data_IF_425920600910
#
_entry.id   IF_425920600910
#
_cell.length_a   1.000
_cell.length_b   1.000
_cell.length_c   1.000
_cell.angle_alpha   90.00
_cell.angle_beta   90.00
_cell.angle_gamma   90.00
#
_symmetry.space_group_name_H-M   'P 1'
#
loop_
_entity.id
_entity.type
_entity.pdbx_description
1 polymer ?
#
# COMPACT_ATOMS: atom_id res chain seq x y z
N UNK A 1 -1.76 1.17 4.48
CA UNK A 1 -0.45 1.56 3.92
C UNK A 1 0.06 -0.37 2.87
N UNK A 2 0.25 -0.09 1.77
CA UNK A 2 1.28 -0.82 1.27
C UNK A 2 2.76 -0.91 2.12
N UNK A 3 2.78 -2.57 2.20
CA UNK A 3 4.01 -3.27 2.59
C UNK A 3 4.54 -3.26 1.41
N UNK A 4 6.10 -3.57 1.08
CA UNK A 4 6.96 -4.40 0.07
C UNK A 4 7.27 -5.52 1.34
N UNK A 5 7.28 -6.76 0.44
CA UNK A 5 8.17 -7.55 1.59
C UNK A 5 8.99 -8.13 0.30
N UNK A 6 10.15 -8.86 1.19
CA UNK A 6 10.72 -10.39 0.59
C UNK A 6 10.93 -11.27 1.06
N UNK A 7 11.35 -12.90 0.56
CA UNK A 7 11.53 -14.09 1.20
C UNK A 7 12.87 -13.31 2.50
N UNK A 8 12.67 -14.17 3.79
CA UNK A 8 13.47 -13.53 4.49
C UNK A 8 15.16 -13.96 4.62
N UNK A 9 15.61 -14.92 3.54
CA UNK A 9 16.48 -15.65 2.91
C UNK A 9 16.93 -15.04 1.72
N UNK A 10 16.63 -14.05 1.23
CA UNK A 10 16.44 -13.27 0.16
C UNK A 10 17.75 -12.19 0.71
N UNK A 11 18.11 -12.24 -0.73
CA UNK A 11 19.43 -11.13 -1.05
C UNK A 11 19.11 -9.44 -0.51
N UNK A 12 18.16 -9.29 -1.54
CA UNK A 12 17.30 -7.83 -1.11
C UNK A 12 16.92 -8.27 0.76
N UNK A 13 17.99 -7.15 1.17
CA UNK A 13 18.00 -7.04 2.84
C UNK A 13 17.57 -5.56 3.45
N UNK A 14 17.27 -4.51 2.29
CA UNK A 14 16.46 -3.30 3.08
C UNK A 14 16.04 -3.16 1.64
N UNK A 15 15.25 -1.77 1.51
CA UNK A 15 14.39 -1.17 0.51
C UNK A 15 15.84 -0.57 -0.58
N UNK A 16 16.17 0.10 -0.19
CA UNK A 16 17.79 0.17 -0.95
C UNK A 16 17.97 -0.78 -2.13
N UNK A 17 18.36 -1.96 -1.44
CA UNK A 17 18.60 -3.00 -2.65
C UNK A 17 17.75 -2.94 -3.51
N UNK A 18 16.30 -3.20 -3.37
CA UNK A 18 15.23 -2.95 -4.09
C UNK A 18 15.66 -1.90 -5.41
N UNK A 19 15.48 -0.61 -5.07
CA UNK A 19 15.84 0.56 -5.75
C UNK A 19 17.24 0.42 -6.21
N UNK A 20 18.06 -0.07 -6.02
CA UNK A 20 19.20 -0.48 -6.86
C UNK A 20 19.38 -1.64 -7.80
N UNK A 21 18.58 -2.37 -7.89
CA UNK A 21 18.24 -3.28 -8.44
C UNK A 21 17.09 -3.02 -9.80
N UNK A 22 15.84 -2.12 -9.33
CA UNK A 22 15.20 -1.59 -10.20
C UNK A 22 15.73 -0.60 -11.06
N UNK A 23 16.31 0.11 -10.53
CA UNK A 23 17.06 1.17 -11.32
C UNK A 23 18.11 0.69 -12.41
N UNK A 24 18.61 -0.73 -12.06
CA UNK A 24 19.75 -1.42 -12.90
C UNK A 24 18.84 -1.73 -14.18
N UNK A 25 17.91 -2.56 -13.50
CA UNK A 25 16.98 -3.26 -14.77
C UNK A 25 15.40 -3.52 -14.12
N UNK A 26 14.77 -2.67 -14.25
CA UNK A 26 13.09 -2.61 -13.83
C UNK A 26 12.77 -4.06 -14.26
N UNK A 27 12.79 -5.23 -14.73
CA UNK A 27 12.55 -6.21 -14.91
C UNK A 27 13.18 -7.06 -14.06
N UNK A 28 14.29 -6.96 -13.24
CA UNK A 28 15.09 -7.51 -12.29
C UNK A 28 14.59 -8.65 -11.21
N UNK A 29 13.36 -7.88 -10.94
CA UNK A 29 12.59 -8.43 -9.56
C UNK A 29 11.16 -8.61 -10.09
N UNK A 30 10.66 -10.35 -9.87
CA UNK A 30 9.46 -10.52 -10.39
C UNK A 30 8.44 -10.13 -8.53
N UNK A 31 7.45 -8.93 -8.77
CA UNK A 31 7.00 -8.26 -8.21
C UNK A 31 5.13 -8.95 -8.24
N UNK A 32 4.53 -9.63 -7.05
CA UNK A 32 3.75 -10.20 -6.70
C UNK A 32 2.79 -9.43 -6.39
N UNK A 33 1.50 -9.36 -6.51
CA UNK A 33 0.52 -8.91 -5.29
C UNK A 33 -0.69 -9.76 -5.52
N UNK A 34 -2.19 -9.42 -4.87
CA UNK A 34 -3.46 -9.81 -4.94
C UNK A 34 -4.08 -8.77 -5.51
N UNK A 35 -4.79 -9.53 -6.31
CA UNK A 35 -6.44 -8.82 -7.59
C UNK A 35 -5.81 -8.28 -8.47
N UNK A 36 -6.14 -7.41 -9.20
CA UNK A 36 -6.58 -7.13 -10.80
C UNK A 36 -4.73 -6.44 -11.28
N UNK A 37 -4.51 -6.43 -12.52
CA UNK A 37 -3.69 -5.24 -12.78
C UNK A 37 -4.55 -4.00 -12.82
N UNK A 38 -4.15 -3.21 -12.75
CA UNK A 38 -3.76 -1.44 -12.27
C UNK A 38 -5.01 -1.31 -11.13
N UNK A 39 -5.11 -3.01 -10.00
CA UNK A 39 -5.35 -2.57 -8.58
C UNK A 39 -4.70 -1.97 -7.52
N UNK A 40 -4.90 -1.40 -6.45
CA UNK A 40 -4.43 -0.66 -5.19
C UNK A 40 -2.34 -1.28 -5.16
N UNK A 41 -2.50 -2.44 -5.26
CA UNK A 41 -1.17 -2.86 -5.05
C UNK A 41 -0.24 -2.59 -6.33
N UNK A 42 -0.77 -2.74 -7.17
CA UNK A 42 -0.27 -2.19 -8.57
C UNK A 42 0.35 -1.29 -8.51
N UNK A 43 -0.27 -0.41 -8.53
CA UNK A 43 -0.30 1.42 -8.54
C UNK A 43 1.09 1.84 -7.22
N UNK A 44 1.02 0.73 -6.06
CA UNK A 44 1.83 0.58 -5.00
C UNK A 44 3.27 0.65 -6.14
N UNK A 45 3.11 -0.19 -6.69
CA UNK A 45 4.60 -0.73 -7.10
C UNK A 45 5.19 0.24 -8.26
N UNK A 46 3.64 0.71 -9.07
CA UNK A 46 4.45 1.76 -10.23
C UNK A 46 4.51 2.75 -9.82
N UNK A 47 3.66 3.61 -8.54
CA UNK A 47 4.46 4.64 -7.88
C UNK A 47 6.33 4.49 -7.06
N UNK A 48 6.30 3.51 -6.79
CA UNK A 48 7.76 3.25 -6.50
C UNK A 48 8.69 2.98 -7.79
N UNK A 49 8.53 2.68 -8.84
CA UNK A 49 9.15 2.73 -9.97
C UNK A 49 9.57 4.14 -10.48
N UNK A 50 8.19 4.95 -10.69
CA UNK A 50 8.00 6.32 -11.01
C UNK A 50 8.83 6.88 -9.72
N UNK A 51 9.22 6.92 -8.41
CA UNK A 51 9.45 7.41 -7.82
C UNK A 51 11.31 7.82 -7.71
N UNK A 52 11.44 6.20 -8.35
CA UNK A 52 12.77 6.28 -9.06
C UNK A 52 13.50 6.92 -10.10
N UNK A 53 12.96 7.12 -10.87
CA UNK A 53 12.53 7.79 -11.84
C UNK A 53 12.84 6.85 -13.34
N UNK A 54 11.98 5.52 -12.80
CA UNK A 54 11.41 4.91 -14.12
C UNK A 54 10.31 4.95 -14.39
N UNK A 55 9.68 4.07 -15.19
CA UNK A 55 8.34 3.76 -15.70
C UNK A 55 7.97 2.45 -15.67
N UNK A 56 6.39 2.61 -14.77
CA UNK A 56 5.77 1.53 -14.00
C UNK A 56 5.07 0.09 -15.24
N UNK A 57 5.24 0.81 -16.40
CA UNK A 57 4.99 -0.13 -17.65
C UNK A 57 6.33 -1.50 -17.31
N UNK A 58 7.36 -0.88 -17.27
CA UNK A 58 8.92 -1.64 -17.32
C UNK A 58 8.91 -2.86 -15.93
N UNK A 59 7.84 -2.46 -15.03
CA UNK A 59 8.28 -4.02 -14.05
C UNK A 59 7.15 -5.41 -14.86
N UNK A 60 8.11 -6.66 -14.04
CA UNK A 60 7.58 -7.61 -14.02
C UNK A 60 6.95 -7.86 -13.48
N UNK A 61 5.24 -7.86 -13.34
CA UNK A 61 4.93 -7.96 -12.20
C UNK A 61 3.70 -8.95 -12.54
N UNK A 62 3.47 -9.81 -11.42
CA UNK A 62 2.65 -11.01 -11.37
C UNK A 62 1.34 -10.84 -10.12
N UNK A 63 -0.09 -10.82 -11.09
CA UNK A 63 -1.08 -10.43 -10.59
C UNK A 63 -1.36 -12.17 -9.53
N UNK A 64 -1.99 -12.26 -8.83
CA UNK A 64 -2.78 -13.32 -7.80
C UNK A 64 -3.88 -13.20 -7.41
N UNK A 65 -4.58 -14.33 -7.45
CA UNK A 65 -6.03 -14.09 -6.99
C UNK A 65 -6.84 -13.72 -5.49
N UNK A 66 -5.33 -14.05 -4.65
CA UNK A 66 -5.47 -13.48 -3.23
C UNK A 66 -3.86 -13.38 -2.58
N UNK A 67 -3.85 -12.80 -1.15
CA UNK A 67 -2.81 -12.58 -0.85
C UNK A 67 -2.06 -13.22 -0.33
N UNK A 68 -2.77 -14.77 0.14
CA UNK A 68 -2.22 -16.03 0.36
C UNK A 68 -1.53 -16.99 -0.72
N UNK A 69 -1.68 -16.91 -1.55
CA UNK A 69 -1.37 -17.44 -2.77
C UNK A 69 -0.33 -16.69 -3.03
N UNK A 70 0.04 -15.62 -3.38
CA UNK A 70 1.37 -14.34 -3.55
C UNK A 70 2.13 -14.41 -2.82
N UNK A 71 1.58 -14.61 -1.07
CA UNK A 71 2.47 -15.04 -0.13
C UNK A 71 3.17 -16.04 -0.04
N UNK A 72 2.60 -17.15 -0.53
CA UNK A 72 2.72 -19.14 -1.17
C UNK A 72 4.18 -18.66 -2.20
N UNK A 73 3.48 -17.93 -3.02
CA UNK A 73 4.65 -17.82 -4.49
C UNK A 73 6.00 -16.97 -3.64
N UNK A 74 5.91 -16.10 -2.58
CA UNK A 74 7.20 -15.54 -2.40
C UNK A 74 7.96 -16.32 -1.44
N UNK A 75 7.33 -17.42 -0.70
CA UNK A 75 7.96 -17.97 0.50
C UNK A 75 8.87 -19.51 -0.28
N UNK A 76 7.83 -19.67 -1.47
CA UNK A 76 8.42 -20.96 -2.30
C UNK A 76 9.64 -20.48 -3.13
N UNK A 77 9.51 -18.86 -3.11
CA UNK A 77 10.83 -18.34 -3.79
C UNK A 77 10.81 -18.28 -5.72
N UNK A 78 9.48 -18.42 -6.09
CA UNK A 78 8.76 -18.31 -7.24
C UNK A 78 8.41 -16.60 -7.75
N UNK A 79 8.35 -15.79 -6.87
CA UNK A 79 8.58 -14.61 -7.13
C UNK A 79 9.97 -13.80 -6.00
N UNK A 80 10.23 -12.73 -6.81
CA UNK A 80 11.45 -11.77 -5.68
C UNK A 80 10.36 -11.18 -4.18
N UNK A 81 9.73 -10.43 -4.53
CA UNK A 81 8.82 -9.43 -3.72
C UNK A 81 7.45 -9.68 -3.96
N UNK A 82 6.93 -8.90 -3.03
CA UNK A 82 5.51 -9.15 -2.58
C UNK A 82 5.00 -7.79 -2.35
N UNK A 83 3.79 -6.83 -2.87
CA UNK A 83 3.68 -5.85 -2.31
C UNK A 83 1.61 -5.94 -2.06
N UNK A 84 1.70 -5.55 -0.37
CA UNK A 84 0.18 -6.09 0.39
C UNK A 84 0.31 -5.31 1.26
N UNK A 85 -1.15 -5.53 1.84
CA UNK A 85 -1.31 -4.85 3.63
C UNK A 85 -0.36 -5.67 4.72
N UNK A 86 0.35 -4.41 5.57
CA UNK A 86 0.52 -4.99 6.32
C UNK A 86 0.23 -6.02 7.69
N UNK A 87 -0.97 -6.14 7.39
CA UNK A 87 -2.05 -7.29 8.39
C UNK A 87 -1.41 -8.81 7.61
N UNK A 88 -1.26 -8.63 5.99
CA UNK A 88 -0.63 -10.39 5.86
C UNK A 88 0.40 -10.60 5.96
N UNK A 89 1.32 -9.90 6.12
CA UNK A 89 2.90 -10.11 6.09
C UNK A 89 3.40 -10.24 8.00
N UNK A 90 2.28 -9.64 8.83
CA UNK A 90 3.14 -9.01 10.43
C UNK A 90 3.34 -10.76 11.04
N UNK A 91 2.40 -11.91 10.75
CA UNK A 91 2.49 -13.46 11.24
C UNK A 91 3.90 -14.07 10.99
N UNK A 92 3.82 -13.92 8.97
CA UNK A 92 4.95 -14.52 8.65
C UNK A 92 6.53 -13.71 8.98
N UNK A 93 6.26 -12.20 9.42
CA UNK A 93 7.56 -11.51 9.67
C UNK A 93 8.08 -11.88 11.48
N UNK A 94 6.73 -12.10 11.81
CA UNK A 94 7.31 -12.99 13.02
C UNK A 94 7.60 -13.95 13.16
N UNK A 95 7.54 -14.42 12.16
CA UNK A 95 7.99 -16.23 12.45
C UNK A 95 9.09 -16.41 11.69
N UNK A 96 10.12 -15.17 11.21
CA UNK A 96 10.98 -14.67 10.30
C UNK A 96 11.33 -15.40 8.48
N UNK A 97 9.92 -15.74 8.02
CA UNK A 97 9.81 -16.10 7.02
C UNK A 97 9.75 -15.09 5.88
N UNK A 98 9.25 -14.12 6.38
CA UNK A 98 9.38 -13.06 5.63
C UNK A 98 10.21 -11.56 6.46
N UNK A 99 10.67 -10.76 5.42
CA UNK A 99 11.23 -9.37 5.53
C UNK A 99 10.35 -8.13 4.61
N UNK A 100 9.91 -7.57 5.67
CA UNK A 100 9.56 -5.73 4.91
C UNK A 100 10.70 -4.88 4.76
N UNK A 101 10.83 -4.86 3.58
CA UNK A 101 11.92 -3.68 3.05
C UNK A 101 11.45 -2.24 2.95
N UNK A 102 10.35 -2.02 2.82
CA UNK A 102 9.81 -0.55 2.91
C UNK A 102 8.41 -0.36 2.81
N UNK A 103 7.66 1.01 3.40
CA UNK A 103 6.16 1.22 3.74
C UNK A 103 5.85 2.27 2.79
N UNK A 104 4.55 2.34 2.11
CA UNK A 104 4.49 3.00 1.15
C UNK A 104 3.27 4.39 2.21
N UNK A 105 3.63 4.62 3.22
CA UNK A 105 3.53 5.25 4.29
C UNK A 105 4.35 7.11 4.38
N UNK A 106 3.89 7.88 5.05
CA UNK A 106 4.59 9.05 5.17
C UNK A 106 5.16 9.12 6.98
N UNK A 107 4.91 8.08 7.55
CA UNK A 107 5.95 7.53 8.84
C UNK A 107 5.52 5.97 8.85
N UNK A 108 6.43 5.15 9.52
CA UNK A 108 6.83 4.34 10.17
C UNK A 108 5.21 3.64 10.68
N UNK A 109 4.97 2.72 10.25
CA UNK A 109 3.59 1.93 10.95
C UNK A 109 4.28 1.48 12.34
N UNK A 110 2.97 1.48 13.41
CA UNK A 110 3.46 0.59 14.65
C UNK A 110 3.60 -0.34 14.75
N UNK A 111 3.70 -1.15 16.05
CA UNK A 111 3.86 -2.90 16.44
C UNK A 111 5.33 -3.07 15.31
N UNK A 112 5.22 -4.41 14.86
CA UNK A 112 6.19 -4.78 13.78
C UNK A 112 6.91 -4.62 12.77
N UNK A 113 6.52 -3.54 12.50
CA UNK A 113 6.74 -2.66 11.55
C UNK A 113 7.59 -1.28 11.86
N UNK A 114 7.61 -0.57 12.63
CA UNK A 114 7.83 0.12 13.83
C UNK A 114 9.53 0.37 13.38
N UNK A 115 10.18 -1.13 12.83
CA UNK A 115 11.94 -0.89 12.52
C UNK A 115 11.18 -1.03 10.84
N UNK A 116 10.54 -1.05 10.12
CA UNK A 116 10.51 -0.99 9.29
C UNK A 116 10.53 0.42 8.32
N UNK A 117 11.59 0.42 7.23
CA UNK A 117 11.51 2.16 7.47
C UNK A 117 10.42 2.67 5.88
N UNK A 118 10.06 3.96 5.77
CA UNK A 118 9.13 4.27 4.95
C UNK A 118 9.44 4.56 3.69
N UNK A 119 9.46 4.57 2.41
CA UNK A 119 10.11 4.61 1.02
C UNK A 119 10.69 6.22 1.24
N UNK A 120 9.88 6.90 1.87
CA UNK A 120 10.52 8.34 2.13
C UNK A 120 11.56 8.99 2.95
N UNK A 121 11.99 7.75 3.88
CA UNK A 121 13.20 7.58 4.73
C UNK A 121 14.52 7.06 3.83
N UNK A 122 13.88 6.52 2.76
CA UNK A 122 15.21 5.68 2.04
C UNK A 122 15.32 6.49 0.62
N UNK A 123 14.60 7.61 0.25
CA UNK A 123 14.71 9.03 -0.76
C UNK A 123 13.82 8.33 -1.50
N UNK A 124 13.06 7.88 -1.45
CA UNK A 124 11.57 7.93 -2.58
C UNK A 124 10.38 8.37 -2.03
N UNK A 125 9.73 9.36 -2.61
CA UNK A 125 8.55 10.48 -1.80
C UNK A 125 7.62 9.43 -2.63
N UNK A 126 7.30 8.11 -1.39
CA UNK A 126 5.89 7.42 -2.45
C UNK A 126 4.99 7.65 -0.92
N UNK A 127 4.18 7.79 -1.04
CA UNK A 127 2.92 7.60 0.30
C UNK A 127 1.77 7.37 -1.00
N UNK A 128 1.13 5.58 0.05
CA UNK A 128 0.18 5.36 -0.87
C UNK A 128 -0.56 4.49 -0.27
N UNK A 129 -2.01 5.12 0.79
CA UNK A 129 -2.51 4.62 1.47
C UNK A 129 -3.69 3.44 0.85
N UNK A 130 -4.21 2.81 1.55
CA UNK A 130 -5.54 2.35 0.82
C UNK A 130 -6.47 2.21 2.22
N UNK A 131 -7.04 3.32 1.30
CA UNK A 131 -8.22 4.08 3.12
C UNK A 131 -9.24 3.09 2.84
N UNK A 132 -9.96 3.55 3.96
CA UNK A 132 -11.67 3.05 3.69
C UNK A 132 -12.55 3.99 3.57
N UNK A 133 -13.58 4.23 3.18
CA UNK A 133 -14.72 5.32 3.17
C UNK A 133 -16.20 4.69 3.40
N UNK A 134 -17.01 5.47 3.90
CA UNK A 134 -18.46 5.54 3.84
C UNK A 134 -18.98 6.54 3.22
N UNK A 135 -19.95 5.98 1.96
CA UNK A 135 -20.07 6.54 0.87
C UNK A 135 -21.91 6.84 0.96
N UNK A 136 -22.57 8.30 1.11
CA UNK A 136 -23.98 8.68 1.61
C UNK A 136 -24.76 8.37 -0.47
N UNK A 137 -25.85 7.95 -0.13
CA UNK A 137 -26.20 8.28 -1.79
C UNK A 137 -26.39 9.82 -2.32
N UNK A 138 -26.25 9.74 -3.36
CA UNK A 138 -26.72 11.21 -3.93
C UNK A 138 -28.19 11.64 -3.82
N UNK A 139 -28.19 13.08 -3.39
CA UNK A 139 -28.97 13.64 -2.88
C UNK A 139 -29.21 13.79 -1.15
N UNK A 140 -28.52 13.56 -0.40
CA UNK A 140 -28.68 13.45 0.92
C UNK A 140 -28.71 14.93 1.50
N UNK A 141 -29.71 15.44 2.53
CA UNK A 141 -29.72 16.78 2.48
C UNK A 141 -28.09 17.08 3.55
N UNK A 142 -28.50 18.43 3.82
CA UNK A 142 -27.13 18.92 4.70
C UNK A 142 -27.18 18.26 5.69
N UNK A 143 -29.15 18.09 6.61
CA UNK A 143 -28.94 17.57 7.60
C UNK A 143 -28.96 16.17 8.17
N UNK A 144 -28.41 15.55 7.31
CA UNK A 144 -28.57 13.89 7.12
C UNK A 144 -26.99 13.73 7.19
N UNK A 145 -25.95 14.35 6.27
CA UNK A 145 -24.30 15.03 6.17
C UNK A 145 -23.97 15.23 7.05
N UNK A 146 -24.49 16.13 7.84
CA UNK A 146 -24.04 16.39 9.21
C UNK A 146 -24.49 15.30 10.62
N UNK A 147 -25.43 14.80 10.52
CA UNK A 147 -25.71 13.64 11.46
C UNK A 147 -24.54 12.54 11.35
N UNK A 148 -24.84 11.80 10.14
CA UNK A 148 -23.91 10.88 9.78
C UNK A 148 -22.45 11.60 10.42
N UNK A 149 -22.24 12.42 9.61
CA UNK A 149 -20.56 13.11 10.14
C UNK A 149 -20.19 13.09 11.77
N UNK A 150 -21.52 13.52 12.14
CA UNK A 150 -21.26 13.48 14.22
C UNK A 150 -21.37 12.30 14.57
N UNK A 151 -21.65 10.74 13.68
CA UNK A 151 -21.84 9.52 13.92
C UNK A 151 -20.44 9.08 14.03
N UNK A 152 -20.29 8.83 12.89
CA UNK A 152 -18.95 9.02 12.63
C UNK A 152 -17.22 9.19 13.12
N UNK A 153 -17.39 10.56 13.15
CA UNK A 153 -16.63 11.19 14.20
C UNK A 153 -16.72 10.64 16.16
N UNK A 154 -17.77 10.32 16.53
CA UNK A 154 -17.79 9.31 17.62
C UNK A 154 -17.34 8.10 17.41
N UNK A 155 -17.25 7.41 16.38
CA UNK A 155 -17.20 6.20 16.24
C UNK A 155 -15.90 6.64 16.23
N UNK A 156 -14.88 6.97 15.42
CA UNK A 156 -13.70 6.77 15.47
C UNK A 156 -12.77 6.80 16.45
N UNK A 157 -13.41 8.19 17.69
CA UNK A 157 -12.93 7.96 18.80
C UNK A 157 -12.83 7.55 19.85
N UNK A 158 -13.83 6.36 19.55
CA UNK A 158 -14.12 5.24 20.84
C UNK A 158 -12.86 4.33 20.86
N UNK A 159 -12.93 3.79 21.92
CA UNK A 159 -11.55 2.47 22.33
C UNK A 159 -11.72 1.73 21.25
N UNK A 160 -13.00 0.74 20.67
CA UNK A 160 -12.24 -0.08 20.24
C UNK A 160 -12.25 -0.16 18.76
N UNK A 161 -12.53 1.45 17.91
CA UNK A 161 -11.66 1.85 16.98
C UNK A 161 -10.12 1.80 16.67
N UNK A 162 -9.53 2.91 18.29
CA UNK A 162 -8.08 2.29 18.43
C UNK A 162 -7.83 0.91 18.23
N UNK A 163 -8.54 0.17 19.45
CA UNK A 163 -8.46 -1.22 19.58
C UNK A 163 -7.98 -1.93 18.06
N UNK A 164 -9.06 -1.47 17.06
CA UNK A 164 -9.34 -2.20 15.32
C UNK A 164 -8.12 -1.63 14.98
N UNK A 165 -7.79 -0.12 14.75
CA UNK A 165 -6.78 0.37 14.83
C UNK A 165 -5.36 -0.28 14.47
N UNK A 166 -4.81 -0.95 15.85
CA UNK A 166 -4.04 -1.77 16.14
C UNK A 166 -3.71 -2.89 15.52
N UNK A 167 -4.49 -3.40 15.52
CA UNK A 167 -4.78 -4.78 15.11
C UNK A 167 -4.88 -4.94 14.02
N UNK A 168 -5.46 -4.16 12.89
CA UNK A 168 -5.32 -4.11 11.81
C UNK A 168 -3.93 -3.63 11.27
N UNK A 169 -2.71 -3.11 12.04
CA UNK A 169 -1.87 -2.16 11.27
C UNK A 169 -2.41 -0.85 10.38
N UNK A 170 -3.45 -0.42 11.05
CA UNK A 170 -4.36 0.46 9.92
C UNK A 170 -3.62 1.86 11.13
N UNK A 171 -3.58 2.88 10.52
CA UNK A 171 -3.51 4.67 10.13
C UNK A 171 -4.57 5.49 11.04
N UNK A 172 -5.03 6.20 11.81
CA UNK A 172 -6.13 6.88 11.63
C UNK A 172 -5.94 8.28 10.94
N UNK A 173 -6.92 8.17 9.89
CA UNK A 173 -6.39 9.37 8.92
C UNK A 173 -8.18 9.79 8.48
N UNK A 174 -8.53 10.23 9.50
CA UNK A 174 -10.48 10.31 9.38
C UNK A 174 -10.37 11.58 8.78
N UNK A 175 -10.98 11.90 7.99
CA UNK A 175 -11.14 13.25 7.37
C UNK A 175 -12.74 12.73 6.43
N UNK A 176 -13.13 14.35 6.61
CA UNK A 176 -14.95 14.50 6.04
C UNK A 176 -14.81 15.52 5.03
N UNK A 177 -15.93 15.95 4.09
CA UNK A 177 -16.08 16.86 3.38
C UNK A 177 -15.10 17.02 2.48
N UNK A 178 -14.89 18.09 2.44
CA UNK A 178 -14.12 19.04 1.48
C UNK A 178 -12.55 18.50 1.64
N UNK A 179 -12.23 18.06 3.01
CA UNK A 179 -10.66 17.62 2.89
C UNK A 179 -10.49 16.33 2.32
N UNK A 180 -11.51 15.50 2.89
CA UNK A 180 -11.43 14.21 1.64
C UNK A 180 -11.91 14.21 0.47
N UNK A 181 -12.57 15.11 -0.09
CA UNK A 181 -12.42 15.60 -1.37
C UNK A 181 -11.33 15.78 -2.21
N UNK A 182 -10.89 16.62 -1.51
CA UNK A 182 -8.89 16.85 -2.20
C UNK A 182 -7.96 15.43 -1.80
N UNK A 183 -8.30 14.61 -1.06
CA UNK A 183 -7.37 13.32 -0.64
C UNK A 183 -8.12 12.50 -2.19
N UNK A 184 -9.04 12.02 -2.17
CA UNK A 184 -10.00 11.45 -3.44
C UNK A 184 -9.30 11.82 -4.45
N UNK A 185 -9.61 13.70 -5.16
CA UNK A 185 -8.98 13.74 -6.01
C UNK A 185 -7.03 13.61 -6.66
N UNK A 186 -6.66 13.97 -5.77
CA UNK A 186 -5.39 13.72 -5.33
C UNK A 186 -4.79 11.98 -5.80
N UNK A 187 -5.45 11.03 -4.94
CA UNK A 187 -5.37 10.08 -4.96
C UNK A 187 -5.60 9.50 -6.50
N UNK A 188 -7.12 9.54 -6.84
CA UNK A 188 -7.44 9.83 -8.29
C UNK A 188 -6.43 10.28 -9.07
N UNK A 189 -5.41 11.13 -9.26
CA UNK A 189 -4.88 11.92 -10.35
C UNK A 189 -3.59 10.83 -10.07
N UNK A 190 -3.51 10.53 -9.34
CA UNK A 190 -2.18 9.52 -8.66
C UNK A 190 -2.10 8.42 -9.67
N UNK A 191 -3.32 7.75 -9.32
CA UNK A 191 -3.58 6.16 -9.86
C UNK A 191 -3.91 6.04 -11.14
N UNK A 192 -4.84 7.34 -12.06
CA UNK A 192 -4.99 7.78 -12.69
C UNK A 192 -3.68 8.12 -14.11
N UNK A 193 -2.25 8.59 -13.56
CA UNK A 193 -1.33 8.71 -14.21
C UNK A 193 -0.22 7.70 -14.02
N UNK A 194 -0.58 6.48 -13.31
CA UNK A 194 0.23 4.95 -13.42
C UNK A 194 -0.53 4.19 -14.49
N UNK A 195 -2.21 4.13 -14.42
CA UNK A 195 -3.13 3.62 -15.23
C UNK A 195 -2.72 4.44 -16.40
N UNK A 196 -3.02 5.03 -16.90
CA UNK A 196 -2.29 5.49 -18.50
C UNK A 196 -1.28 5.32 -18.86
N UNK A 197 -0.32 4.85 -18.15
CA UNK A 197 1.38 4.94 -18.07
C UNK A 197 1.62 3.46 -18.64
N UNK A 198 0.25 2.29 -17.91
CA UNK A 198 0.59 0.84 -18.09
C UNK A 198 -0.38 0.71 -18.98
N UNK A 199 -1.26 1.15 -19.93
CA UNK A 199 -2.29 1.36 -21.02
C UNK A 199 -3.68 0.65 -20.43
N UNK A 200 -3.88 0.76 -19.19
CA UNK A 200 -5.30 0.29 -18.63
C UNK A 200 -5.96 1.57 -18.11
N UNK A 201 -5.61 2.87 -18.71
CA UNK A 201 -6.57 4.01 -18.67
C UNK A 201 -6.58 4.52 -20.14
N UNK A 202 -6.91 5.83 -20.14
CA UNK A 202 -6.97 6.72 -21.47
C UNK A 202 -6.75 8.23 -20.69
#
# INVERSE_FOLDING_TARGET
FSVFAVNADSALKTGKDVIDKLKANPRSLSIGFAGALGGHNHVAAGLLMKGIGGEAKALKVIAFKGSSEALTALMGGHIDMVVTAAGNVSSHMAAGKLRAVGVASSQRLSGDFSKVPTWKEQGVDVVWGNWRAVMGPKGMTPAQITRWEGVLRQVVQGPDWQTDLEKNFWTNDFTIGEAFRKDLDKDYAAMKAVLVEIGLAK
#
